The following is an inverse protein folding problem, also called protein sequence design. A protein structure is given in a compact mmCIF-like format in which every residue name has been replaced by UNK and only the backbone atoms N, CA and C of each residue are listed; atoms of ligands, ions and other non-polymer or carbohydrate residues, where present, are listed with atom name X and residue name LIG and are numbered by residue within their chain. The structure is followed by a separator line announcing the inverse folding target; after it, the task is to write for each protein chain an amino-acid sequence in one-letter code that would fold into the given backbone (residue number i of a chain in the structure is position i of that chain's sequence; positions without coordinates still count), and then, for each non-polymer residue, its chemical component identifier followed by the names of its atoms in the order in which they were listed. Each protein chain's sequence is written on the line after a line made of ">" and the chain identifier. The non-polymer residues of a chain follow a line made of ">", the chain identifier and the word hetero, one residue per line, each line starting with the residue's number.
data_IF_243260870000
#
_entry.id   IF_243260870000
#
_cell.length_a   1.000
_cell.length_b   1.000
_cell.length_c   1.000
_cell.angle_alpha   90.00
_cell.angle_beta   90.00
_cell.angle_gamma   90.00
#
_symmetry.space_group_name_H-M   'P 1'
#
loop_
_entity.id
_entity.type
_entity.pdbx_description
1 polymer ?
#
# COMPACT_ATOMS: atom_id res chain seq x y z
N UNK A 1 31.68 17.12 -6.58
CA UNK A 1 31.39 16.58 -7.91
C UNK A 1 29.97 17.57 -8.25
N UNK A 2 30.35 18.76 -9.60
CA UNK A 2 29.27 18.98 -10.58
C UNK A 2 28.24 17.99 -10.94
N UNK A 3 27.09 18.68 -10.98
CA UNK A 3 25.93 18.02 -11.54
C UNK A 3 26.02 17.83 -12.99
N UNK A 4 26.00 16.58 -13.78
CA UNK A 4 25.81 15.82 -15.18
C UNK A 4 24.96 17.04 -15.71
N UNK A 5 25.25 18.16 -16.67
CA UNK A 5 24.13 18.79 -17.88
C UNK A 5 22.75 17.82 -17.36
N UNK A 6 22.56 16.69 -17.70
CA UNK A 6 21.38 16.32 -18.33
C UNK A 6 20.97 14.63 -17.09
N UNK A 7 21.90 14.88 -15.93
CA UNK A 7 21.24 13.85 -15.30
C UNK A 7 21.01 14.41 -13.79
N UNK A 8 20.00 14.76 -13.01
CA UNK A 8 19.61 15.20 -12.02
C UNK A 8 19.46 14.09 -10.55
N UNK A 9 19.74 12.70 -11.16
CA UNK A 9 19.31 11.90 -10.09
C UNK A 9 20.72 11.01 -10.27
N UNK A 10 22.22 11.56 -10.78
CA UNK A 10 23.13 10.59 -10.89
C UNK A 10 23.35 10.53 -9.19
N UNK A 11 23.05 11.34 -8.51
CA UNK A 11 23.67 10.74 -6.88
C UNK A 11 23.32 9.67 -6.17
N UNK A 12 22.03 9.03 -6.91
CA UNK A 12 21.30 8.08 -6.05
C UNK A 12 20.62 6.89 -7.51
N UNK A 13 21.67 7.02 -8.95
CA UNK A 13 20.91 6.55 -9.93
C UNK A 13 21.13 4.57 -9.56
N UNK A 14 22.89 5.20 -10.10
CA UNK A 14 23.61 3.62 -9.59
C UNK A 14 22.94 3.08 -8.13
N UNK A 15 22.78 3.10 -6.94
CA UNK A 15 21.95 2.66 -5.77
C UNK A 15 20.79 2.60 -6.51
N UNK A 16 19.93 3.02 -7.11
CA UNK A 16 18.33 2.40 -7.09
C UNK A 16 18.31 1.20 -8.53
N UNK A 17 19.42 1.66 -9.77
CA UNK A 17 19.51 0.59 -10.72
C UNK A 17 20.07 -0.68 -9.96
N UNK A 18 21.16 -0.85 -9.26
CA UNK A 18 21.63 -2.00 -8.49
C UNK A 18 20.64 -2.68 -7.66
N UNK A 19 19.76 -1.98 -7.02
CA UNK A 19 18.38 -2.08 -5.64
C UNK A 19 17.39 -2.93 -6.50
N UNK A 20 16.74 -2.28 -7.66
CA UNK A 20 16.25 -2.81 -8.83
C UNK A 20 16.01 -3.64 -9.49
N UNK A 21 17.71 -4.19 -9.88
CA UNK A 21 18.08 -5.66 -10.10
C UNK A 21 18.00 -6.58 -9.22
N UNK A 22 18.26 -6.23 -8.32
CA UNK A 22 17.86 -7.34 -6.83
C UNK A 22 16.33 -7.59 -6.39
N UNK A 23 15.76 -6.48 -6.85
CA UNK A 23 14.43 -6.42 -5.91
C UNK A 23 13.73 -7.30 -7.51
N UNK A 24 14.05 -7.50 -8.46
CA UNK A 24 13.48 -8.35 -9.76
C UNK A 24 13.86 -9.66 -9.75
N UNK A 25 15.31 -9.75 -9.09
CA UNK A 25 15.47 -10.99 -8.81
C UNK A 25 15.37 -12.14 -7.90
N UNK A 26 14.47 -11.43 -6.55
CA UNK A 26 14.30 -12.39 -5.45
C UNK A 26 12.49 -12.63 -5.71
N UNK A 27 12.07 -11.92 -6.21
CA UNK A 27 10.55 -12.32 -6.70
C UNK A 27 10.29 -12.40 -7.64
N UNK A 28 9.43 -13.52 -8.10
CA UNK A 28 8.74 -13.72 -9.18
C UNK A 28 7.21 -13.18 -8.89
N UNK A 29 6.85 -11.90 -10.43
CA UNK A 29 6.04 -11.16 -10.65
C UNK A 29 4.73 -11.80 -10.43
N UNK A 30 3.54 -11.42 -10.06
CA UNK A 30 2.14 -11.75 -9.59
C UNK A 30 1.63 -11.79 -11.18
N UNK A 31 0.53 -11.97 -10.80
CA UNK A 31 -0.66 -11.80 -12.17
C UNK A 31 -1.00 -9.92 -12.12
N UNK A 32 -1.25 -9.22 -11.06
CA UNK A 32 -1.69 -7.94 -10.97
C UNK A 32 -0.75 -7.39 -10.31
N UNK A 33 0.18 -6.18 -11.09
CA UNK A 33 0.96 -5.08 -10.42
C UNK A 33 0.29 -3.96 -10.80
N UNK A 34 0.54 -2.84 -9.75
CA UNK A 34 -0.39 -1.64 -9.70
C UNK A 34 0.89 -0.78 -9.89
N UNK A 35 0.78 0.27 -10.71
CA UNK A 35 1.59 1.44 -11.01
C UNK A 35 0.89 2.56 -10.58
N UNK A 36 1.86 3.45 -9.62
CA UNK A 36 1.34 4.68 -8.79
C UNK A 36 2.66 5.27 -8.51
N UNK A 37 2.15 6.60 -7.03
CA UNK A 37 3.34 7.50 -6.97
C UNK A 37 3.75 7.32 -5.54
N UNK A 38 4.53 7.28 -4.79
CA UNK A 38 5.42 7.20 -3.70
C UNK A 38 5.98 8.81 -3.61
N UNK A 39 6.24 9.21 -2.35
CA UNK A 39 6.25 10.67 -2.09
C UNK A 39 7.59 10.17 -0.38
N UNK A 40 8.51 10.93 -1.33
CA UNK A 40 10.00 11.11 -0.16
C UNK A 40 9.74 12.14 0.42
N UNK A 41 9.34 12.34 2.12
CA UNK A 41 9.30 14.01 2.39
C UNK A 41 10.47 14.85 2.25
N UNK A 42 10.44 15.93 1.66
CA UNK A 42 11.41 16.43 1.34
C UNK A 42 11.17 17.85 1.00
N UNK A 43 11.73 18.81 2.36
CA UNK A 43 11.39 20.25 2.13
C UNK A 43 12.54 21.63 1.36
N UNK A 44 13.99 20.70 1.32
CA UNK A 44 15.07 22.00 0.76
C UNK A 44 14.88 22.42 -0.01
N UNK A 45 15.94 22.90 -0.76
CA UNK A 45 16.13 23.43 -2.24
C UNK A 45 16.09 22.21 -3.13
N UNK A 46 15.55 22.33 -3.86
CA UNK A 46 15.28 21.23 -5.09
C UNK A 46 14.21 22.06 -6.40
N UNK A 47 14.90 21.95 -7.53
CA UNK A 47 14.63 22.57 -8.35
C UNK A 47 12.96 21.91 -8.85
N UNK A 48 12.67 20.38 -9.00
CA UNK A 48 12.17 19.16 -8.99
C UNK A 48 11.06 18.72 -8.06
N UNK A 49 11.05 19.63 -6.85
CA UNK A 49 10.26 19.21 -5.76
C UNK A 49 8.88 19.08 -6.30
N UNK A 50 8.48 18.01 -5.58
CA UNK A 50 6.89 18.22 -6.09
C UNK A 50 6.01 18.79 -5.12
N UNK A 51 4.81 18.81 -5.34
CA UNK A 51 3.43 19.18 -4.45
C UNK A 51 2.81 17.92 -4.45
N UNK A 52 2.05 17.24 -4.04
CA UNK A 52 1.39 16.14 -4.05
C UNK A 52 0.08 16.53 -2.12
N UNK A 53 -1.04 17.76 -3.24
CA UNK A 53 -2.26 17.69 -2.19
C UNK A 53 -2.67 16.30 -1.70
N UNK A 54 -2.49 15.32 -1.89
CA UNK A 54 -3.66 14.15 -1.09
C UNK A 54 -2.39 12.99 -0.72
N UNK A 55 -1.21 13.32 -0.49
CA UNK A 55 0.27 12.54 0.50
C UNK A 55 -0.19 12.85 1.47
N UNK A 56 0.20 12.26 2.42
CA UNK A 56 0.29 12.50 3.67
C UNK A 56 1.71 13.59 4.08
N UNK A 57 2.83 13.24 3.29
CA UNK A 57 3.71 14.18 3.00
C UNK A 57 3.57 15.04 1.80
N UNK A 58 2.81 16.07 1.88
CA UNK A 58 2.62 16.84 0.56
C UNK A 58 3.66 17.25 -0.20
N UNK A 59 4.90 17.73 0.09
CA UNK A 59 6.03 18.27 -0.20
C UNK A 59 7.37 17.12 -0.15
N UNK A 60 7.95 16.96 -1.50
CA UNK A 60 8.75 15.97 -1.45
C UNK A 60 9.71 15.86 -2.99
N UNK A 61 10.28 14.32 -3.04
CA UNK A 61 10.69 13.75 -4.07
C UNK A 61 9.49 12.97 -4.32
N UNK A 62 9.31 12.98 -5.88
CA UNK A 62 8.08 12.19 -6.57
C UNK A 62 8.88 10.90 -6.88
N UNK A 63 8.02 9.69 -6.55
CA UNK A 63 8.97 8.44 -6.83
C UNK A 63 7.64 7.52 -7.19
N UNK A 64 7.86 7.05 -9.21
CA UNK A 64 7.06 5.97 -9.21
C UNK A 64 7.46 5.20 -8.97
N UNK A 65 6.44 3.75 -8.82
CA UNK A 65 6.76 2.99 -8.72
C UNK A 65 5.78 1.67 -9.06
N UNK A 66 6.65 0.73 -9.11
CA UNK A 66 5.50 -0.79 -9.66
C UNK A 66 5.48 -2.11 -8.16
N UNK A 67 4.02 -2.20 -8.02
CA UNK A 67 4.46 -2.93 -6.79
C UNK A 67 3.13 -4.36 -6.89
N UNK A 68 3.39 -5.01 -6.50
CA UNK A 68 2.30 -6.34 -6.18
C UNK A 68 1.04 -5.86 -5.08
N UNK A 69 0.35 -6.67 -5.33
CA UNK A 69 -0.86 -6.99 -4.05
C UNK A 69 -0.31 -7.27 -2.85
N UNK A 70 0.58 -8.11 -2.68
CA UNK A 70 1.35 -7.89 -1.40
C UNK A 70 2.42 -6.76 -0.46
N UNK A 71 2.19 -5.74 -1.17
CA UNK A 71 3.31 -4.80 -1.28
C UNK A 71 4.32 -4.56 -1.67
N UNK A 72 4.94 -5.86 -2.15
CA UNK A 72 6.23 -5.88 -2.76
C UNK A 72 6.82 -5.07 -3.98
N UNK A 73 7.49 -3.85 -4.07
CA UNK A 73 8.06 -2.81 -5.21
C UNK A 73 9.25 -3.50 -5.96
N UNK A 74 8.70 -3.93 -7.09
CA UNK A 74 9.58 -4.68 -8.20
C UNK A 74 10.56 -3.37 -9.00
N UNK A 75 10.13 -2.17 -9.07
CA UNK A 75 10.76 -1.16 -9.98
C UNK A 75 10.71 -0.01 -9.00
N UNK A 76 11.35 1.24 -8.75
CA UNK A 76 11.23 2.76 -8.25
C UNK A 76 11.42 3.58 -9.95
N UNK A 77 11.24 4.76 -9.87
CA UNK A 77 12.12 5.63 -10.78
C UNK A 77 11.88 7.20 -10.08
N UNK A 78 12.73 7.77 -9.82
CA UNK A 78 12.87 8.95 -9.16
C UNK A 78 12.46 10.10 -10.51
N UNK A 79 11.71 10.95 -10.23
CA UNK A 79 11.22 11.68 -10.93
C UNK A 79 12.53 13.23 -10.71
N UNK A 80 12.96 13.32 -12.18
CA UNK A 80 13.89 14.13 -12.15
C UNK A 80 12.84 15.72 -12.73
N UNK A 81 11.95 16.08 -12.50
CA UNK A 81 11.25 16.82 -13.54
C UNK A 81 10.81 16.88 -14.84
N UNK A 82 10.57 17.93 -15.57
CA UNK A 82 9.55 17.75 -16.90
C UNK A 82 11.45 17.83 -18.28
N UNK A 83 11.50 16.45 -18.41
CA UNK A 83 12.29 15.73 -19.33
C UNK A 83 11.49 15.22 -20.62
N UNK A 84 10.57 15.66 -21.15
CA UNK A 84 10.00 15.42 -22.17
C UNK A 84 10.74 15.12 -23.47
N UNK A 85 11.43 14.26 -23.74
CA UNK A 85 12.33 13.66 -24.97
C UNK A 85 11.54 12.71 -26.08
N UNK A 86 10.36 12.30 -26.13
CA UNK A 86 10.17 11.66 -26.86
C UNK A 86 8.46 11.92 -27.65
N UNK A 87 8.10 13.20 -27.03
CA UNK A 87 6.70 13.15 -27.69
C UNK A 87 5.41 12.37 -26.93
N UNK A 88 5.64 11.25 -26.29
CA UNK A 88 4.97 10.17 -25.59
C UNK A 88 4.65 11.03 -24.27
N UNK A 89 3.17 10.93 -23.98
CA UNK A 89 2.83 12.08 -22.47
C UNK A 89 3.68 10.89 -21.26
N UNK A 90 3.67 12.09 -20.75
CA UNK A 90 4.52 11.47 -19.32
C UNK A 90 3.93 10.31 -18.74
N UNK A 91 2.98 10.46 -18.61
CA UNK A 91 1.89 9.13 -17.75
C UNK A 91 2.36 7.80 -18.39
N UNK A 92 1.70 7.86 -20.34
CA UNK A 92 2.28 6.28 -20.92
C UNK A 92 3.63 6.15 -20.78
N UNK A 93 4.69 6.59 -20.63
CA UNK A 93 5.84 6.65 -20.73
C UNK A 93 6.50 5.81 -19.28
N UNK A 94 5.86 6.35 -18.53
CA UNK A 94 6.15 6.19 -16.89
C UNK A 94 5.97 4.52 -17.12
N UNK A 95 4.51 4.77 -17.30
CA UNK A 95 4.12 3.08 -17.27
C UNK A 95 4.82 2.09 -18.29
N UNK A 96 5.04 2.53 -19.33
CA UNK A 96 5.81 1.03 -20.24
C UNK A 96 7.34 1.07 -19.87
N UNK A 97 8.17 2.32 -19.49
CA UNK A 97 9.50 2.18 -18.36
C UNK A 97 9.59 1.02 -17.14
N UNK A 98 8.55 1.37 -16.99
CA UNK A 98 8.18 0.56 -15.16
C UNK A 98 7.91 -0.80 -15.11
N UNK A 99 6.77 -0.69 -16.45
CA UNK A 99 6.02 -2.60 -17.13
C UNK A 99 7.06 -3.21 -17.77
N UNK A 100 8.23 -2.64 -18.21
CA UNK A 100 9.23 -2.91 -19.46
C UNK A 100 9.71 -4.43 -18.91
N UNK A 101 10.09 -4.84 -17.90
CA UNK A 101 10.56 -6.37 -17.60
C UNK A 101 9.70 -7.23 -17.07
N UNK A 102 8.28 -6.75 -17.01
CA UNK A 102 7.17 -7.40 -16.52
C UNK A 102 5.88 -7.57 -17.93
N UNK A 103 6.49 -7.14 -19.13
CA UNK A 103 5.85 -7.44 -20.22
C UNK A 103 5.51 -8.84 -21.26
N UNK A 104 4.84 -9.26 -21.90
CA UNK A 104 4.66 -10.23 -22.87
C UNK A 104 4.09 -11.55 -21.76
N UNK A 105 3.44 -11.43 -20.98
CA UNK A 105 3.11 -12.73 -19.83
C UNK A 105 1.48 -13.02 -19.61
N UNK A 106 0.87 -12.19 -20.21
CA UNK A 106 -0.65 -11.89 -19.67
C UNK A 106 -0.73 -11.25 -18.68
N UNK A 107 0.04 -10.83 -17.92
CA UNK A 107 -0.12 -9.84 -17.01
C UNK A 107 -1.26 -8.85 -16.68
N UNK A 108 -1.47 -8.01 -15.11
CA UNK A 108 -2.34 -6.97 -15.74
C UNK A 108 -1.81 -5.87 -14.79
N UNK A 109 -1.65 -5.02 -14.96
CA UNK A 109 -1.20 -3.65 -14.97
C UNK A 109 -2.27 -3.01 -14.69
N UNK A 110 -2.47 -2.76 -13.25
CA UNK A 110 -3.19 -1.76 -12.68
C UNK A 110 -2.86 0.12 -12.71
N UNK A 111 -3.44 0.57 -12.74
CA UNK A 111 -3.66 2.17 -12.97
C UNK A 111 -4.44 3.57 -12.34
N UNK A 112 -4.23 4.61 -11.94
CA UNK A 112 -5.12 5.53 -11.62
C UNK A 112 -5.41 5.83 -13.20
N UNK A 113 -6.23 7.24 -12.88
CA UNK A 113 -6.94 7.90 -14.22
C UNK A 113 -5.50 8.65 -14.88
N UNK A 114 -4.29 9.23 -14.11
CA UNK A 114 -3.42 10.11 -14.11
C UNK A 114 -2.64 9.17 -15.35
N UNK A 115 -2.50 7.96 -15.44
CA UNK A 115 -1.87 7.14 -16.30
C UNK A 115 -3.27 6.80 -17.91
N UNK A 116 -4.22 5.66 -17.14
CA UNK A 116 -5.01 4.95 -18.01
C UNK A 116 -5.41 5.85 -19.10
N UNK A 117 -5.50 5.64 -20.35
CA UNK A 117 -5.48 6.02 -21.86
C UNK A 117 -5.51 5.09 -22.90
N UNK A 118 -6.52 5.11 -23.66
CA UNK A 118 -6.52 4.15 -24.92
C UNK A 118 -5.47 4.13 -25.58
N UNK A 119 -3.94 4.91 -26.06
CA UNK A 119 -3.30 4.72 -26.52
C UNK A 119 -1.94 3.56 -25.36
N UNK A 120 -2.11 3.59 -24.05
CA UNK A 120 -1.62 3.11 -23.22
C UNK A 120 -2.35 1.93 -23.21
N UNK A 121 -3.74 1.67 -22.98
CA UNK A 121 -4.47 0.21 -23.29
C UNK A 121 -4.25 -0.54 -24.65
N UNK A 122 -3.38 -0.05 -25.68
CA UNK A 122 -3.38 -0.55 -26.83
C UNK A 122 -1.94 -1.56 -26.99
N UNK A 123 -0.90 -0.46 -26.44
CA UNK A 123 0.37 -1.10 -26.63
C UNK A 123 0.51 -1.86 -25.47
N UNK A 124 -0.31 -1.85 -24.51
CA UNK A 124 0.14 -3.13 -23.64
C UNK A 124 -0.32 -4.37 -23.78
N UNK A 125 -1.67 -3.82 -24.79
CA UNK A 125 -2.17 -5.40 -25.49
C UNK A 125 -1.03 -5.29 -26.81
N UNK A 126 -0.56 -5.01 -27.21
CA UNK A 126 0.31 -5.21 -28.33
C UNK A 126 1.86 -6.04 -27.46
N UNK A 127 1.81 -5.89 -26.59
CA UNK A 127 3.12 -6.33 -25.65
C UNK A 127 2.33 -7.32 -24.87
N UNK A 128 0.94 -7.94 -24.81
CA UNK A 128 0.90 -9.22 -24.32
C UNK A 128 0.13 -9.20 -22.49
N UNK A 129 -0.22 -7.71 -22.11
CA UNK A 129 -0.29 -7.45 -21.18
C UNK A 129 -1.48 -6.82 -21.15
N UNK A 130 -2.55 -7.31 -19.65
CA UNK A 130 -3.60 -6.08 -19.97
C UNK A 130 -3.05 -5.39 -18.92
N UNK A 131 -4.40 -3.66 -18.65
CA UNK A 131 -4.69 -3.02 -18.57
C UNK A 131 -6.11 -2.96 -17.70
N UNK A 132 -5.99 -2.88 -16.05
CA UNK A 132 -7.36 -1.91 -15.32
C UNK A 132 -6.87 -0.56 -15.23
N UNK A 133 -7.75 0.02 -15.55
CA UNK A 133 -7.71 1.81 -14.09
C UNK A 133 -8.83 2.20 -14.42
N UNK A 134 -8.94 3.41 -13.51
CA UNK A 134 -10.19 4.29 -13.45
C UNK A 134 -9.53 5.07 -14.34
N UNK A 135 -10.39 6.01 -15.02
CA UNK A 135 -10.46 6.79 -16.64
C UNK A 135 -10.87 8.39 -16.03
N UNK A 136 -10.24 9.21 -16.56
CA UNK A 136 -10.92 10.37 -16.44
C UNK A 136 -11.56 10.80 -17.86
N UNK A 137 -12.89 10.99 -17.24
CA UNK A 137 -14.16 11.44 -18.31
C UNK A 137 -13.59 12.35 -19.35
N UNK A 138 -12.68 13.40 -18.83
CA UNK A 138 -11.80 14.35 -20.05
C UNK A 138 -10.90 14.11 -21.08
N UNK A 139 -10.85 12.74 -21.13
CA UNK A 139 -9.54 12.25 -21.85
C UNK A 139 -10.09 12.17 -23.21
N UNK A 140 -9.26 12.50 -24.32
CA UNK A 140 -9.67 12.80 -26.22
C UNK A 140 -10.24 11.03 -26.55
N UNK A 141 -10.88 10.88 -27.08
CA UNK A 141 -11.38 9.60 -27.82
C UNK A 141 -12.20 8.86 -26.74
N UNK A 142 -12.63 9.49 -25.79
CA UNK A 142 -14.07 8.95 -24.77
C UNK A 142 -14.80 8.91 -25.60
N UNK A 143 -15.84 7.75 -26.05
CA UNK A 143 -16.97 7.67 -26.26
C UNK A 143 -17.94 8.43 -25.40
N UNK A 144 -19.37 8.99 -26.78
CA UNK A 144 -20.37 9.72 -25.86
C UNK A 144 -21.44 9.17 -24.67
N UNK A 145 -21.09 7.61 -24.90
CA UNK A 145 -21.54 7.32 -23.18
C UNK A 145 -20.98 8.00 -22.30
N UNK A 146 -20.16 8.44 -21.63
CA UNK A 146 -19.98 9.16 -20.44
C UNK A 146 -20.92 10.49 -20.30
N UNK A 147 -21.75 10.96 -21.42
CA UNK A 147 -22.82 12.04 -21.24
C UNK A 147 -23.93 11.22 -20.66
N UNK A 148 -24.09 9.85 -20.31
CA UNK A 148 -25.32 9.36 -20.31
C UNK A 148 -25.38 9.65 -18.76
N UNK A 149 -26.36 9.54 -18.95
CA UNK A 149 -27.23 9.79 -16.50
C UNK A 149 -27.79 8.65 -16.39
N UNK A 150 -27.43 7.96 -15.36
CA UNK A 150 -27.71 6.49 -14.78
C UNK A 150 -28.05 6.45 -13.37
N UNK A 151 -29.03 5.90 -13.27
CA UNK A 151 -29.65 5.28 -11.42
C UNK A 151 -28.44 4.80 -10.92
N UNK A 152 -28.30 5.04 -9.89
CA UNK A 152 -27.60 4.17 -8.50
C UNK A 152 -27.46 2.61 -8.97
N UNK A 153 -26.25 2.22 -9.04
CA UNK A 153 -26.45 0.92 -9.48
C UNK A 153 -26.19 0.25 -10.88
N UNK A 154 -26.51 1.03 -11.78
CA UNK A 154 -26.25 1.10 -13.49
C UNK A 154 -24.95 1.60 -13.90
N UNK A 155 -24.76 0.08 -14.87
CA UNK A 155 -23.60 0.69 -15.93
C UNK A 155 -23.58 0.48 -16.93
N UNK A 156 -22.83 1.26 -17.60
CA UNK A 156 -22.53 1.51 -19.41
C UNK A 156 -21.64 1.16 -19.44
N UNK A 157 -21.35 0.61 -21.02
CA UNK A 157 -20.27 0.19 -21.20
C UNK A 157 -19.93 0.01 -22.79
N UNK A 158 -19.20 0.30 -23.55
CA UNK A 158 -18.54 0.14 -24.69
C UNK A 158 -17.62 -0.58 -24.71
N UNK A 159 -17.33 -1.75 -26.36
CA UNK A 159 -15.84 -2.09 -26.69
C UNK A 159 -15.31 -2.03 -27.49
N UNK A 160 -14.14 -1.79 -27.82
CA UNK A 160 -13.75 -1.52 -29.20
C UNK A 160 -13.16 -3.27 -29.99
N UNK A 161 -12.44 -3.03 -31.49
CA UNK A 161 -12.73 -4.51 -32.05
C UNK A 161 -11.50 -4.57 -31.35
N UNK A 162 -10.50 -4.16 -30.12
CA UNK A 162 -9.46 -4.52 -29.89
C UNK A 162 -9.57 -5.43 -28.65
N UNK A 163 -10.89 -5.38 -28.20
CA UNK A 163 -11.42 -5.65 -26.90
C UNK A 163 -11.07 -4.84 -26.01
N UNK A 164 -10.94 -3.75 -25.80
CA UNK A 164 -10.60 -2.94 -24.88
C UNK A 164 -12.26 -2.27 -24.24
N UNK A 165 -12.80 -2.61 -22.88
CA UNK A 165 -14.00 -1.96 -22.62
C UNK A 165 -13.41 -1.02 -21.85
N UNK A 166 -14.56 -0.31 -22.26
CA UNK A 166 -14.61 1.65 -21.37
C UNK A 166 -16.10 1.50 -20.70
N UNK A 167 -15.91 1.47 -19.47
CA UNK A 167 -17.11 1.99 -18.66
C UNK A 167 -17.30 2.85 -17.76
N UNK A 168 -18.76 3.27 -17.74
CA UNK A 168 -19.30 4.34 -16.43
C UNK A 168 -20.29 3.64 -15.88
N UNK A 169 -19.82 3.27 -14.42
CA UNK A 169 -20.79 2.96 -13.06
C UNK A 169 -21.41 4.06 -12.31
N UNK A 170 -22.84 3.98 -11.56
CA UNK A 170 -23.35 4.99 -10.63
C UNK A 170 -23.05 4.37 -9.21
N UNK A 171 -22.00 4.40 -8.55
CA UNK A 171 -22.72 4.43 -7.17
C UNK A 171 -22.61 5.31 -6.46
N UNK A 172 -22.33 5.62 -5.53
CA UNK A 172 -22.47 6.82 -4.73
C UNK A 172 -22.12 8.25 -5.59
N UNK A 173 -20.85 7.88 -6.50
CA UNK A 173 -20.80 8.95 -7.74
C UNK A 173 -20.45 7.90 -8.73
N UNK A 174 -20.54 9.22 -10.22
CA UNK A 174 -19.70 8.48 -11.13
C UNK A 174 -18.53 7.91 -11.31
N UNK A 175 -18.14 6.53 -11.44
CA UNK A 175 -16.61 5.69 -11.70
C UNK A 175 -16.80 5.49 -12.81
N UNK A 176 -15.83 5.93 -13.32
CA UNK A 176 -15.70 5.64 -15.07
C UNK A 176 -14.00 4.79 -15.29
N UNK A 177 -14.15 4.26 -15.74
CA UNK A 177 -13.16 2.67 -16.35
C UNK A 177 -12.78 2.23 -17.53
N UNK A 178 -11.34 1.79 -17.33
CA UNK A 178 -11.29 1.21 -18.46
C UNK A 178 -10.63 -0.07 -18.79
N UNK A 179 -10.62 -1.35 -19.40
CA UNK A 179 -10.24 -2.33 -18.94
C UNK A 179 -9.89 -3.12 -20.49
N UNK A 180 -9.01 -3.89 -20.65
CA UNK A 180 -8.69 -4.71 -21.40
C UNK A 180 -8.79 -6.66 -21.25
N UNK A 181 -9.29 -6.83 -20.20
CA UNK A 181 -9.74 -8.26 -19.29
C UNK A 181 -10.83 -8.21 -19.19
N UNK A 182 -11.62 -7.45 -19.39
CA UNK A 182 -12.93 -7.67 -18.77
C UNK A 182 -14.49 -7.11 -19.38
N UNK A 183 -15.49 -7.60 -19.46
CA UNK A 183 -16.90 -7.61 -19.63
C UNK A 183 -17.26 -6.16 -18.87
N UNK A 184 -18.74 -5.81 -19.17
CA UNK A 184 -19.16 -5.04 -18.43
C UNK A 184 -20.34 -5.57 -16.89
N UNK A 185 -20.03 -7.08 -16.60
CA UNK A 185 -20.55 -8.04 -16.10
C UNK A 185 -20.65 -7.19 -14.19
N UNK A 186 -21.70 -7.21 -13.56
CA UNK A 186 -22.24 -6.85 -12.25
C UNK A 186 -21.93 -8.39 -11.53
N UNK A 187 -21.35 -8.24 -10.66
CA UNK A 187 -20.99 -9.27 -9.65
C UNK A 187 -21.79 -9.68 -7.99
N UNK A 188 -21.97 -10.28 -7.57
CA UNK A 188 -22.78 -10.31 -5.79
C UNK A 188 -21.23 -10.00 -5.09
N UNK A 189 -21.35 -8.99 -4.38
CA UNK A 189 -19.93 -8.99 -4.00
C UNK A 189 -20.04 -9.55 -2.08
N UNK A 190 -20.88 -10.87 -2.06
CA UNK A 190 -21.08 -11.42 -0.85
C UNK A 190 -21.14 -10.68 0.18
N UNK A 191 -21.57 -9.02 0.31
CA UNK A 191 -21.55 -8.56 1.10
C UNK A 191 -23.16 -7.74 0.91
N UNK A 192 -24.26 -7.57 2.18
CA UNK A 192 -25.53 -6.62 2.34
C UNK A 192 -25.33 -5.93 2.68
N UNK A 193 -26.73 -5.15 2.22
CA UNK A 193 -26.57 -3.71 2.69
C UNK A 193 -27.53 -3.12 3.88
N UNK A 194 -27.53 -2.45 5.14
CA UNK A 194 -27.99 -1.99 5.68
C UNK A 194 -29.86 -2.37 5.90
N UNK A 195 -30.20 -3.05 4.98
CA UNK A 195 -31.69 -3.86 4.13
C UNK A 195 -31.54 -4.48 4.08
N UNK A 196 -30.93 -5.49 4.39
CA UNK A 196 -30.33 -6.58 4.16
C UNK A 196 -30.08 -7.41 2.58
N UNK A 197 -30.17 -6.39 1.72
CA UNK A 197 -30.51 -6.83 0.09
C UNK A 197 -28.79 -6.89 -0.45
N UNK A 198 -28.33 -7.91 -1.00
CA UNK A 198 -27.19 -7.80 -1.79
C UNK A 198 -26.71 -7.13 -2.47
N UNK A 199 -25.27 -6.92 -2.22
CA UNK A 199 -24.53 -5.31 -3.01
C UNK A 199 -23.86 -6.24 -4.19
N UNK A 200 -24.40 -5.50 -5.52
CA UNK A 200 -23.66 -5.66 -6.75
C UNK A 200 -22.75 -5.05 -7.26
N UNK A 201 -21.58 -5.90 -7.55
CA UNK A 201 -20.23 -4.08 -7.94
C UNK A 201 -19.63 -4.83 -9.36
N UNK A 202 -19.23 -3.67 -10.42
CA UNK A 202 -18.81 -3.75 -11.89
C UNK A 202 -17.66 -5.07 -11.13
N UNK A 203 -17.18 -6.39 -11.28
CA UNK A 203 -15.90 -6.91 -11.92
C UNK A 203 -14.64 -6.60 -12.02
N UNK A 204 -14.80 -5.27 -12.89
CA UNK A 204 -13.44 -4.37 -13.45
C UNK A 204 -13.33 -3.70 -12.24
N UNK A 205 -14.68 -3.47 -10.86
CA UNK A 205 -14.23 -2.02 -9.97
C UNK A 205 -13.37 -3.10 -8.88
N UNK A 206 -13.92 -4.09 -8.79
CA UNK A 206 -13.53 -5.58 -7.79
C UNK A 206 -11.93 -5.21 -8.14
N UNK A 207 -11.59 -6.02 -9.13
CA UNK A 207 -10.17 -6.43 -9.85
C UNK A 207 -9.45 -5.55 -9.31
N UNK A 208 -9.64 -3.89 -9.76
CA UNK A 208 -9.10 -2.78 -9.40
C UNK A 208 -8.75 -2.87 -8.17
N UNK A 209 -9.97 -2.94 -7.28
CA UNK A 209 -9.40 -2.24 -5.85
C UNK A 209 -8.06 -3.48 -5.27
N UNK A 210 -8.82 -5.11 -5.45
CA UNK A 210 -7.48 -5.63 -5.13
C UNK A 210 -6.09 -5.62 -5.66
N UNK A 211 -6.48 -4.94 -6.95
CA UNK A 211 -4.75 -5.32 -7.47
C UNK A 211 -4.37 -3.42 -6.84
N UNK A 212 -4.52 -2.21 -6.69
CA UNK A 212 -4.63 -0.82 -6.26
C UNK A 212 -3.78 -0.81 -4.98
N UNK A 213 -4.59 -1.89 -4.36
CA UNK A 213 -4.07 -2.16 -2.94
C UNK A 213 -2.51 -2.27 -2.66
N UNK A 214 -1.95 -2.95 -3.25
CA UNK A 214 -0.61 -3.39 -3.06
C UNK A 214 0.54 -1.80 -2.80
N UNK A 215 -0.02 -1.03 -3.57
CA UNK A 215 0.92 0.39 -3.29
C UNK A 215 0.93 1.39 -2.40
N UNK A 216 -0.84 1.31 -1.57
CA UNK A 216 -0.53 1.98 -0.68
C UNK A 216 -0.47 0.67 0.39
N UNK A 217 -0.39 -0.52 0.48
CA UNK A 217 0.55 -1.23 1.12
C UNK A 217 1.69 -1.22 1.82
N UNK A 218 2.57 -0.94 0.20
CA UNK A 218 3.50 -0.28 0.19
C UNK A 218 4.51 0.86 0.75
N UNK A 219 3.54 1.27 0.56
CA UNK A 219 3.49 3.18 1.28
C UNK A 219 3.43 3.37 3.11
N UNK A 220 2.53 2.30 3.13
CA UNK A 220 2.16 1.94 4.62
C UNK A 220 3.06 1.13 5.31
N UNK A 221 3.36 0.13 4.80
CA UNK A 221 4.47 -0.73 5.24
C UNK A 221 5.70 0.24 5.63
N UNK A 222 6.59 1.23 4.44
CA UNK A 222 7.63 2.11 4.63
C UNK A 222 7.18 3.11 5.71
N UNK A 223 6.13 3.57 5.81
CA UNK A 223 5.34 5.02 6.71
C UNK A 223 5.67 4.08 8.35
N UNK A 224 5.37 3.00 8.65
CA UNK A 224 5.79 2.13 9.72
C UNK A 224 7.30 2.11 10.47
N UNK A 225 7.75 1.98 9.49
CA UNK A 225 9.12 1.33 9.41
C UNK A 225 10.32 3.14 9.37
N UNK A 226 9.85 3.92 8.92
CA UNK A 226 10.53 4.67 8.21
C UNK A 226 12.09 5.43 9.16
N UNK A 227 13.10 5.11 7.82
CA UNK A 227 14.62 5.36 8.48
C UNK A 227 14.64 6.93 8.28
N UNK A 228 14.22 7.11 7.77
CA UNK A 228 14.41 8.74 6.93
C UNK A 228 14.19 10.06 8.54
N UNK A 229 15.60 10.64 8.00
CA UNK A 229 16.04 11.98 9.15
C UNK A 229 15.85 13.13 8.63
N UNK A 230 15.21 14.17 9.42
CA UNK A 230 15.69 15.55 8.64
C UNK A 230 17.00 15.50 8.19
N UNK A 231 17.20 15.81 6.75
CA UNK A 231 18.18 16.12 6.05
C UNK A 231 17.97 17.83 5.37
N UNK A 232 19.37 18.06 4.89
CA UNK A 232 19.63 19.05 3.69
C UNK A 232 19.77 18.15 2.34
N UNK A 233 20.18 17.23 1.97
CA UNK A 233 20.63 16.38 1.24
C UNK A 233 19.72 15.32 0.59
N UNK A 234 18.81 15.79 -0.87
CA UNK A 234 17.96 15.14 -0.84
C UNK A 234 18.37 13.33 -0.66
N UNK A 235 19.31 13.23 -1.85
CA UNK A 235 19.69 11.95 -2.20
C UNK A 235 19.88 11.15 -1.14
N UNK A 236 20.27 11.43 0.29
CA UNK A 236 20.11 10.45 1.34
C UNK A 236 18.73 10.40 1.79
N UNK A 237 17.88 10.87 1.57
CA UNK A 237 16.83 10.56 1.86
C UNK A 237 15.81 9.61 1.15
N UNK A 238 16.13 9.35 -0.40
CA UNK A 238 15.75 8.55 -1.34
C UNK A 238 16.35 7.39 -1.40
N UNK A 239 17.91 7.68 -0.96
CA UNK A 239 19.04 6.03 -0.59
C UNK A 239 18.61 5.13 0.49
N UNK A 240 17.71 6.29 0.99
CA UNK A 240 17.49 5.63 2.52
C UNK A 240 16.14 5.11 2.37
N UNK A 241 15.05 5.66 1.99
CA UNK A 241 13.98 5.28 1.62
C UNK A 241 13.51 4.15 0.64
N UNK A 242 14.67 4.02 -0.66
CA UNK A 242 14.31 2.83 -1.21
C UNK A 242 15.21 1.58 -0.98
N UNK A 243 16.02 1.34 0.14
CA UNK A 243 17.35 0.31 0.52
C UNK A 243 16.36 -0.38 1.70
N UNK A 244 15.23 0.68 2.08
CA UNK A 244 14.44 0.01 3.35
C UNK A 244 12.86 0.12 3.08
N UNK A 245 12.72 0.06 1.79
CA UNK A 245 11.17 0.40 1.11
C UNK A 245 10.30 -1.38 1.43
N UNK A 246 11.19 -2.09 2.45
CA UNK A 246 10.91 -3.76 2.68
C UNK A 246 10.34 -3.23 4.31
N UNK A 247 10.02 -4.51 4.31
CA UNK A 247 9.38 -5.20 5.68
C UNK A 247 10.18 -5.64 6.98
N UNK A 248 12.02 -4.78 6.67
CA UNK A 248 13.16 -4.88 7.18
C UNK A 248 12.79 -3.57 8.21
N UNK A 249 12.89 -3.50 9.84
CA UNK A 249 12.83 -2.54 10.54
C UNK A 249 14.40 -2.16 10.17
N UNK A 250 14.49 -0.78 10.68
CA UNK A 250 16.16 0.01 10.85
C UNK A 250 17.04 -1.05 11.43
N UNK A 251 16.30 -1.19 12.52
CA UNK A 251 17.11 -1.80 13.64
C UNK A 251 18.07 -3.59 13.28
N UNK A 252 16.89 -4.03 12.65
CA UNK A 252 17.38 -5.58 11.92
C UNK A 252 18.27 -4.78 10.85
N UNK A 253 17.85 -4.17 10.11
CA UNK A 253 18.92 -3.89 8.32
C UNK A 253 20.89 -3.60 9.74
N UNK A 254 20.65 -2.74 10.84
CA UNK A 254 21.39 -2.94 11.68
C UNK A 254 22.22 -3.96 11.96
N UNK A 255 22.02 -4.60 12.47
CA UNK A 255 22.06 -6.07 13.00
C UNK A 255 22.51 -7.15 12.02
N UNK A 256 21.87 -7.02 10.41
CA UNK A 256 22.49 -7.57 9.35
C UNK A 256 23.68 -7.15 8.93
N UNK A 257 23.86 -6.34 8.96
CA UNK A 257 24.92 -5.10 8.22
C UNK A 257 26.22 -5.42 9.04
N UNK A 258 26.00 -5.54 10.54
CA UNK A 258 27.11 -5.93 11.49
C UNK A 258 27.23 -7.08 11.40
N UNK A 259 26.19 -8.15 11.27
CA UNK A 259 26.59 -9.63 11.00
C UNK A 259 27.71 -9.97 9.79
N UNK A 260 27.23 -9.09 8.44
CA UNK A 260 28.13 -9.21 7.26
C UNK A 260 29.48 -8.45 7.58
N UNK A 261 29.04 -7.39 7.97
CA UNK A 261 30.66 -6.68 8.21
C UNK A 261 31.59 -7.46 9.24
N UNK A 262 31.16 -8.07 10.50
CA UNK A 262 31.80 -8.68 10.89
C UNK A 262 31.92 -10.45 10.66
N UNK A 263 31.84 -10.84 9.34
CA UNK A 263 31.53 -12.11 8.89
C UNK A 263 30.83 -13.27 9.23
N UNK A 264 30.00 -12.83 10.25
CA UNK A 264 29.18 -13.80 11.43
C UNK A 264 28.43 -14.24 10.96
N UNK A 265 28.53 -16.11 10.30
CA UNK A 265 28.08 -17.22 9.39
C UNK A 265 27.06 -16.85 8.90
N UNK A 266 26.63 -17.35 7.51
CA UNK A 266 24.90 -16.47 7.11
C UNK A 266 24.28 -17.81 7.07
N UNK A 267 24.47 -18.88 8.20
CA UNK A 267 23.47 -19.95 8.48
C UNK A 267 22.29 -19.82 9.08
N UNK A 268 21.63 -18.59 9.13
CA UNK A 268 20.26 -18.56 10.23
C UNK A 268 19.31 -17.97 8.92
N UNK A 269 19.58 -17.97 7.72
CA UNK A 269 18.63 -17.51 6.67
C UNK A 269 17.78 -18.98 5.92
N UNK A 270 18.19 -20.07 6.18
CA UNK A 270 17.46 -21.15 5.83
C UNK A 270 16.12 -21.52 7.11
N UNK A 271 16.24 -21.28 8.52
CA UNK A 271 15.78 -21.39 9.70
C UNK A 271 14.37 -20.61 9.76
N UNK A 272 13.99 -19.47 8.66
CA UNK A 272 12.89 -18.40 9.21
C UNK A 272 11.81 -18.91 7.83
N UNK A 273 12.08 -18.94 7.02
CA UNK A 273 11.00 -19.72 6.04
C UNK A 273 10.25 -20.80 6.57
N UNK A 274 10.77 -21.78 7.61
CA UNK A 274 10.07 -22.65 7.86
C UNK A 274 9.72 -22.69 9.23
N UNK A 275 9.48 -21.62 10.01
CA UNK A 275 9.27 -21.65 11.41
C UNK A 275 7.51 -22.12 11.21
N UNK A 276 6.92 -22.88 11.87
CA UNK A 276 5.29 -22.86 11.48
C UNK A 276 4.94 -21.80 12.44
N UNK A 277 3.82 -21.54 12.04
CA UNK A 277 3.39 -20.07 12.77
C UNK A 277 3.28 -21.05 13.92
N UNK A 278 4.14 -21.08 15.18
CA UNK A 278 2.96 -20.84 16.74
C UNK A 278 2.02 -19.81 16.24
N UNK A 279 1.54 -20.07 15.91
CA UNK A 279 -0.35 -19.62 16.63
C UNK A 279 0.38 -19.36 18.24
N UNK A 280 0.85 -18.66 19.02
CA UNK A 280 0.48 -18.24 20.11
C UNK A 280 -0.94 -18.11 19.46
N UNK A 281 -2.05 -19.26 19.97
CA UNK A 281 -3.16 -19.36 20.09
C UNK A 281 -3.17 -18.17 21.29
N UNK A 282 -3.58 -16.60 21.19
CA UNK A 282 -4.41 -16.31 21.96
C UNK A 282 -5.16 -16.59 22.10
N UNK A 283 -5.67 -17.50 23.60
CA UNK A 283 -6.75 -17.81 24.04
C UNK A 283 -7.85 -16.74 23.87
N UNK A 284 -8.88 -17.35 23.50
CA UNK A 284 -10.23 -16.75 23.76
C UNK A 284 -9.81 -15.51 24.68
N UNK A 285 -9.98 -14.27 24.87
CA UNK A 285 -9.65 -13.54 26.07
C UNK A 285 -11.13 -13.65 26.53
N UNK A 286 -11.02 -14.70 27.57
CA UNK A 286 -12.50 -15.02 28.44
C UNK A 286 -13.25 -13.11 28.62
N UNK A 287 -14.13 -13.57 28.06
CA UNK A 287 -15.00 -12.45 27.77
C UNK A 287 -15.03 -11.82 29.51
N UNK A 288 -14.97 -11.69 30.51
CA UNK A 288 -15.00 -11.18 32.02
C UNK A 288 -16.27 -10.33 31.85
N UNK A 289 -17.43 -10.52 32.39
CA UNK A 289 -18.58 -10.61 32.53
C UNK A 289 -18.53 -9.37 33.92
N UNK A 290 -18.55 -8.07 33.85
CA UNK A 290 -18.39 -7.25 35.12
C UNK A 290 -19.48 -7.04 35.63
N UNK A 291 -19.94 -7.04 37.15
CA UNK A 291 -21.07 -6.71 37.60
C UNK A 291 -20.78 -5.93 38.70
N UNK A 292 -21.69 -4.60 38.83
CA UNK A 292 -21.06 -3.17 39.29
C UNK A 292 -20.87 -3.57 40.98
N UNK A 293 -20.84 -2.68 41.42
CA UNK A 293 -20.62 -2.72 43.26
C UNK A 293 -22.13 -1.78 43.78
N UNK A 294 -22.81 -2.45 44.53
CA UNK A 294 -23.52 -1.67 45.31
C UNK A 294 -22.89 -0.79 46.39
N UNK A 295 -21.87 -1.14 46.70
CA UNK A 295 -21.26 -0.54 48.41
C UNK A 295 -20.92 0.78 47.36
N UNK A 296 -21.23 1.66 49.11
CA UNK A 296 -20.38 3.18 48.95
C UNK A 296 -20.21 3.67 50.12
N UNK A 297 -18.83 4.25 50.09
CA UNK A 297 -18.22 4.92 51.40
C UNK A 297 -18.92 6.19 51.84
N UNK A 298 -18.69 6.57 53.07
CA UNK A 298 -19.14 7.69 53.88
C UNK A 298 -19.42 8.83 53.34
N UNK A 299 -19.31 9.19 52.08
CA UNK A 299 -19.33 10.47 51.37
C UNK A 299 -20.38 9.51 50.31
N UNK A 300 -21.41 8.61 50.11
CA UNK A 300 -22.08 7.89 49.12
C UNK A 300 -21.49 7.83 47.75
N UNK A 301 -20.40 7.50 47.56
CA UNK A 301 -19.25 7.57 46.76
C UNK A 301 -19.34 6.04 46.50
N UNK A 302 -19.36 5.33 45.33
CA UNK A 302 -19.25 4.02 45.05
C UNK A 302 -17.69 3.39 44.98
N UNK A 303 -17.37 2.47 45.84
CA UNK A 303 -16.56 2.01 46.22
C UNK A 303 -15.81 1.06 45.21
N UNK A 304 -14.28 1.65 45.12
CA UNK A 304 -13.43 0.68 43.81
C UNK A 304 -12.86 -0.26 44.87
N UNK A 305 -13.28 -1.44 44.25
CA UNK A 305 -11.97 -3.11 44.92
C UNK A 305 -11.19 -3.02 43.70
N UNK A 306 -10.39 -4.18 43.92
CA UNK A 306 -9.60 -4.92 42.97
C UNK A 306 -9.99 -5.98 42.68
N UNK A 307 -10.19 -6.74 41.21
CA UNK A 307 -10.59 -7.84 41.39
C UNK A 307 -9.38 -9.44 42.35
N UNK A 308 -10.31 -10.14 42.60
CA UNK A 308 -9.35 -11.02 43.50
C UNK A 308 -8.70 -12.30 42.48
N UNK A 309 -8.96 -12.77 41.35
CA UNK A 309 -8.58 -13.08 41.00
C UNK A 309 -7.15 -12.78 40.10
N UNK A 310 -7.08 -11.67 39.30
CA UNK A 310 -6.19 -10.95 39.07
C UNK A 310 -5.12 -10.59 39.99
N UNK A 311 -5.71 -9.63 41.26
CA UNK A 311 -4.90 -10.00 42.20
C UNK A 311 -3.71 -10.74 42.47
N UNK A 312 -4.50 -12.03 43.39
CA UNK A 312 -4.23 -13.53 43.47
C UNK A 312 -2.96 -13.73 42.19
N UNK A 313 -3.24 -13.62 40.96
CA UNK A 313 -2.39 -14.42 40.19
C UNK A 313 -1.03 -13.35 39.72
N UNK A 314 -1.63 -12.37 39.95
CA UNK A 314 0.04 -11.23 40.01
C UNK A 314 0.68 -11.13 41.59
N UNK A 315 0.13 -11.74 42.60
CA UNK A 315 0.79 -11.62 43.60
C UNK A 315 1.76 -12.99 43.56
N UNK A 316 1.58 -13.96 43.12
CA UNK A 316 2.02 -15.21 42.97
C UNK A 316 3.02 -15.08 42.07
N UNK A 317 2.96 -14.41 41.04
CA UNK A 317 4.00 -13.78 40.08
C UNK A 317 5.11 -13.04 40.39
N UNK A 318 4.61 -12.06 41.15
CA UNK A 318 5.42 -10.60 41.43
C UNK A 318 5.43 -10.33 43.07
N UNK A 319 5.13 -10.63 43.67
CA UNK A 319 4.82 -10.53 45.38
C UNK A 319 3.76 -9.66 45.77
N UNK A 320 3.27 -9.43 46.72
CA UNK A 320 2.26 -8.83 47.32
C UNK A 320 1.92 -7.13 47.08
N UNK A 321 3.46 -6.67 47.71
CA UNK A 321 3.35 -4.93 47.00
C UNK A 321 3.74 -4.45 46.19
N UNK A 322 3.95 -5.56 44.84
CA UNK A 322 4.35 -4.81 44.12
C UNK A 322 2.99 -4.91 43.32
N UNK A 323 2.69 -6.06 43.78
CA UNK A 323 0.85 -6.36 42.94
C UNK A 323 0.36 -5.46 43.07
N UNK A 324 -0.12 -4.71 44.19
CA UNK A 324 -0.45 -3.92 44.87
C UNK A 324 -0.72 -2.62 44.29
N UNK A 325 0.28 -2.56 43.61
CA UNK A 325 0.70 -0.83 43.04
C UNK A 325 0.29 -0.69 41.16
N UNK A 326 0.50 -2.39 40.84
CA UNK A 326 0.18 -2.82 39.28
C UNK A 326 -1.43 -3.09 39.26
N UNK A 327 -2.06 -3.26 40.30
CA UNK A 327 -3.35 -3.82 39.90
C UNK A 327 -3.91 -2.67 40.19
N UNK A 328 -4.88 -1.87 38.91
CA UNK A 328 -5.60 -1.07 38.42
C UNK A 328 -7.47 -1.32 39.77
N UNK A 329 -7.64 -0.48 40.12
CA UNK A 329 -9.31 -0.88 41.10
C UNK A 329 -10.13 -0.12 40.45
N UNK A 330 -10.95 -1.18 40.53
CA UNK A 330 -12.42 -0.79 39.51
C UNK A 330 -13.36 -1.00 40.35
N UNK A 331 -14.68 -0.45 39.61
CA UNK A 331 -15.96 -0.16 40.41
C UNK A 331 -16.39 -1.72 40.26
N UNK A 332 -15.92 -2.80 40.12
CA UNK A 332 -15.91 -4.34 39.78
C UNK A 332 -15.31 -4.94 39.92
N UNK A 333 -15.20 -5.46 40.81
CA UNK A 333 -14.05 -6.87 41.56
C UNK A 333 -14.75 -8.02 41.87
N UNK A 334 -14.87 -9.00 40.73
CA UNK A 334 -15.57 -10.16 40.85
C UNK A 334 -14.96 -10.21 39.53
N UNK A 335 -14.13 -11.54 39.10
CA UNK A 335 -13.91 -12.50 38.02
C UNK A 335 -14.18 -13.73 38.22
N UNK A 336 -15.13 -14.18 37.83
CA UNK A 336 -15.10 -15.81 37.11
C UNK A 336 -14.83 -16.37 36.09
#
# INVERSE_FOLDING_TARGET
>A
MKTPVNDRIYKVRDLIERLVKNYQSVMEPSEYMAIDESMVSFRGRLKFRQYIPGKAHKYGVKLFKICEVNGYTHDVNDYAGKNQVDGKGLACRVVLELSNPFLNSGRTIVTDNFYTSLPLANKLLENNTHLIGTLRSNRIRIPEIFKTKLRPGEIIGRENINGIVVAKWHDKRYVSMMSTKHNINMVETGKKNPKNESIFKPQIILDYNAGKAGIDLSDQLSSYNSPVRKSIRRYHKVATEVLLDKKISITKFREMLVDVLLELDQLQIAIISDRPTTSTKHGRKTNHKFEETVERDYRNRKVRKRCLHCYSLKTTAVGSKKASVETKKYLIPSCV
#
